data_IF_739238430131
#
_entry.id   IF_739238430131
#
_cell.length_a   1.000
_cell.length_b   1.000
_cell.length_c   1.000
_cell.angle_alpha   90.00
_cell.angle_beta   90.00
_cell.angle_gamma   90.00
#
_symmetry.space_group_name_H-M   'P 1'
#
loop_
_entity.id
_entity.type
_entity.pdbx_description
1 polymer ?
#
# COMPACT_ATOMS: atom_id res chain seq x y z
N UNK A 1 47.76 0.96 -5.98
CA UNK A 1 46.73 1.41 -4.93
C UNK A 1 45.74 2.24 -5.32
N UNK A 2 45.86 3.68 -5.55
CA UNK A 2 44.87 4.72 -5.78
C UNK A 2 43.92 4.42 -6.25
N UNK A 3 43.96 3.29 -7.49
CA UNK A 3 43.04 3.16 -8.50
C UNK A 3 41.81 2.52 -7.76
N UNK A 4 42.45 1.56 -6.37
CA UNK A 4 41.07 0.99 -6.00
C UNK A 4 40.02 1.72 -5.49
N UNK A 5 40.34 2.94 -4.76
CA UNK A 5 39.67 3.39 -3.96
C UNK A 5 38.92 4.63 -4.82
N UNK A 6 39.84 5.06 -6.40
CA UNK A 6 38.87 5.76 -7.94
C UNK A 6 37.56 4.50 -7.95
N UNK A 7 38.07 3.64 -8.05
CA UNK A 7 36.79 2.31 -8.47
C UNK A 7 35.82 2.38 -7.32
N UNK A 8 35.69 2.04 -5.90
CA UNK A 8 35.04 2.38 -5.74
C UNK A 8 33.95 3.52 -5.06
N UNK A 9 34.96 4.83 -5.42
CA UNK A 9 34.16 6.25 -5.64
C UNK A 9 33.48 6.24 -6.61
N UNK A 10 33.21 5.72 -7.65
CA UNK A 10 32.91 6.06 -9.21
C UNK A 10 31.68 5.07 -8.73
N UNK A 11 31.96 3.76 -7.99
CA UNK A 11 30.55 2.73 -7.58
C UNK A 11 29.75 3.56 -6.55
N UNK A 12 30.22 4.18 -6.00
CA UNK A 12 29.35 5.30 -4.37
C UNK A 12 28.92 6.02 -5.15
N UNK A 13 29.63 6.99 -6.01
CA UNK A 13 28.78 7.92 -6.44
C UNK A 13 27.63 7.35 -7.44
N UNK A 14 27.49 7.16 -8.47
CA UNK A 14 26.66 5.95 -9.09
C UNK A 14 25.39 5.57 -8.50
N UNK A 15 25.83 5.17 -7.05
CA UNK A 15 25.07 4.13 -6.31
C UNK A 15 23.66 5.59 -5.79
N UNK A 16 24.74 6.67 -5.17
CA UNK A 16 24.45 7.46 -4.48
C UNK A 16 23.54 8.40 -5.75
N UNK A 17 23.83 8.72 -6.82
CA UNK A 17 22.71 9.03 -7.77
C UNK A 17 21.68 8.26 -7.98
N UNK A 18 21.99 6.75 -8.45
CA UNK A 18 20.49 6.03 -7.97
C UNK A 18 20.07 5.99 -7.36
N UNK A 19 20.06 6.15 -5.98
CA UNK A 19 19.32 6.56 -4.83
C UNK A 19 18.63 7.50 -4.64
N UNK A 20 19.27 8.53 -4.90
CA UNK A 20 18.88 10.32 -5.09
C UNK A 20 17.83 10.17 -6.50
N UNK A 21 18.00 10.27 -7.36
CA UNK A 21 17.18 10.20 -9.08
C UNK A 21 16.97 8.56 -9.30
N UNK A 22 16.86 7.90 -8.50
CA UNK A 22 16.37 6.61 -9.31
C UNK A 22 14.28 6.32 -8.84
N UNK A 23 14.32 5.42 -9.50
CA UNK A 23 12.42 5.24 -9.66
C UNK A 23 12.36 5.78 -7.84
N UNK A 24 11.53 6.76 -7.75
CA UNK A 24 10.89 6.43 -6.44
C UNK A 24 10.10 5.09 -6.36
N UNK A 25 10.75 3.92 -5.66
CA UNK A 25 10.10 3.17 -5.19
C UNK A 25 9.08 4.12 -4.36
N UNK A 26 8.02 3.94 -4.29
CA UNK A 26 6.79 4.46 -3.40
C UNK A 26 7.12 3.59 -2.17
N UNK A 27 7.82 3.67 -0.88
CA UNK A 27 8.34 3.30 -0.05
C UNK A 27 6.83 3.40 0.71
N UNK A 28 5.75 2.72 0.34
CA UNK A 28 4.76 2.99 0.91
C UNK A 28 5.16 1.56 2.20
N UNK A 29 6.21 1.87 3.28
CA UNK A 29 6.90 1.41 4.81
C UNK A 29 7.70 2.56 5.21
N UNK A 30 6.93 2.88 6.37
CA UNK A 30 7.23 3.23 7.39
C UNK A 30 7.97 4.63 7.65
N UNK A 31 6.62 5.56 7.71
CA UNK A 31 6.30 6.60 8.59
C UNK A 31 5.01 6.42 8.91
N UNK A 32 4.96 6.40 10.85
CA UNK A 32 3.52 6.80 11.09
C UNK A 32 2.90 8.54 11.06
N UNK A 33 1.94 8.83 10.32
CA UNK A 33 0.65 9.65 10.84
C UNK A 33 -0.29 10.20 9.44
N UNK A 34 -1.31 10.55 9.68
CA UNK A 34 -2.28 9.84 8.78
C UNK A 34 -2.14 10.56 7.65
N UNK A 35 -2.71 10.27 6.75
CA UNK A 35 -2.65 10.85 4.97
C UNK A 35 -2.95 9.70 3.91
N UNK A 36 -4.63 10.11 3.19
CA UNK A 36 -4.63 9.17 2.80
C UNK A 36 -3.82 8.60 1.58
N UNK A 37 -4.20 7.26 1.82
CA UNK A 37 -3.23 6.50 0.46
C UNK A 37 -3.97 6.58 -0.89
N UNK A 38 -3.23 7.01 -1.91
CA UNK A 38 -3.44 7.17 -3.30
C UNK A 38 -4.52 5.35 -3.32
N UNK A 39 -6.08 5.55 -3.46
CA UNK A 39 -6.66 4.53 -3.47
C UNK A 39 -6.42 4.07 -4.85
N UNK A 40 -5.73 3.14 -5.05
CA UNK A 40 -4.89 2.25 -5.88
C UNK A 40 -6.52 1.82 -6.85
N UNK A 41 -6.61 1.68 -8.30
CA UNK A 41 -7.66 1.08 -8.81
C UNK A 41 -8.19 0.01 -7.89
N UNK A 42 -9.60 0.85 -7.30
CA UNK A 42 -10.64 0.29 -6.44
C UNK A 42 -11.17 -1.26 -7.19
N UNK A 43 -11.09 -2.16 -7.21
CA UNK A 43 -11.90 -3.56 -7.51
C UNK A 43 -13.24 -3.43 -6.72
N UNK A 44 -13.96 -4.34 -8.46
CA UNK A 44 -15.41 -3.27 -8.38
C UNK A 44 -16.16 -3.91 -7.34
N UNK A 45 -15.22 -4.57 -6.32
CA UNK A 45 -15.97 -5.56 -5.23
C UNK A 45 -15.22 -4.39 -4.08
N UNK A 46 -14.40 -3.30 -3.93
CA UNK A 46 -14.17 -2.76 -3.16
C UNK A 46 -15.28 -1.63 -2.68
N UNK A 47 -15.91 -1.51 -3.54
CA UNK A 47 -16.64 0.23 -3.41
C UNK A 47 -17.68 0.36 -2.03
N UNK A 48 -18.05 1.18 -1.99
CA UNK A 48 -18.46 1.51 -0.84
C UNK A 48 -20.21 0.59 -0.48
N UNK A 49 -20.44 0.87 -1.80
CA UNK A 49 -21.69 -0.07 -2.08
C UNK A 49 -21.87 -1.77 -1.99
N UNK A 50 -21.03 -2.18 -2.17
CA UNK A 50 -20.68 -3.82 -2.08
C UNK A 50 -20.34 -3.98 -0.51
N UNK A 51 -19.89 -3.43 -0.24
CA UNK A 51 -19.40 -3.49 1.14
C UNK A 51 -20.71 -3.76 2.48
N UNK A 52 -21.57 -2.41 1.92
CA UNK A 52 -22.92 -1.86 2.29
C UNK A 52 -24.01 -3.00 2.25
N UNK A 53 -23.92 -3.72 1.29
CA UNK A 53 -25.14 -5.13 0.61
C UNK A 53 -24.35 -6.13 1.47
N UNK A 54 -23.31 -6.20 1.78
CA UNK A 54 -22.30 -7.58 2.07
C UNK A 54 -23.10 -7.54 3.61
N UNK A 55 -22.38 -6.14 4.68
CA UNK A 55 -23.50 -6.33 5.48
C UNK A 55 -24.81 -6.19 5.72
N UNK A 56 -25.81 -5.47 4.98
CA UNK A 56 -27.42 -6.00 5.44
C UNK A 56 -26.85 -7.18 4.98
N UNK A 57 -26.94 -7.87 3.74
CA UNK A 57 -27.08 -9.64 3.55
C UNK A 57 -26.60 -10.25 5.16
N UNK A 58 -25.64 -9.83 5.65
CA UNK A 58 -24.74 -10.51 6.63
C UNK A 58 -25.53 -10.22 8.12
N UNK A 59 -26.29 -9.38 8.39
CA UNK A 59 -26.86 -8.58 9.44
C UNK A 59 -28.46 -8.93 9.55
N UNK A 60 -28.82 -9.29 8.00
CA UNK A 60 -29.71 -10.19 8.02
C UNK A 60 -30.32 -11.32 8.08
N UNK A 61 -29.39 -12.38 7.66
CA UNK A 61 -29.21 -13.51 7.78
C UNK A 61 -28.97 -14.19 9.11
N UNK A 62 -28.21 -13.40 10.13
CA UNK A 62 -28.37 -13.96 11.19
C UNK A 62 -29.31 -13.41 12.57
N UNK A 63 -30.28 -12.83 11.85
CA UNK A 63 -31.02 -11.55 12.78
C UNK A 63 -32.79 -11.94 13.32
N UNK A 64 -33.32 -12.85 12.42
CA UNK A 64 -34.76 -12.47 12.45
C UNK A 64 -35.33 -14.07 11.90
N UNK A 65 -34.93 -15.16 12.38
CA UNK A 65 -36.05 -16.26 12.29
C UNK A 65 -35.50 -16.99 13.79
N UNK A 66 -35.57 -16.25 14.98
CA UNK A 66 -35.71 -17.28 16.51
C UNK A 66 -36.63 -16.74 17.42
N UNK A 67 -37.58 -15.54 16.95
CA UNK A 67 -38.81 -15.15 18.16
C UNK A 67 -39.93 -15.49 17.54
N UNK A 68 -40.19 -16.33 16.64
CA UNK A 68 -42.25 -16.47 16.81
C UNK A 68 -42.38 -17.76 16.71
N UNK A 69 -43.02 -18.76 17.41
CA UNK A 69 -43.59 -19.58 17.82
C UNK A 69 -43.71 -20.29 19.49
#
# INVERSE_FOLDING_TARGET
MTFLFAVIGVIAIGFLLWRAFGPQRDEADGGSSGGGYPRGPKGPDDDPDFLRDLDNRTRGTNGSDGDEA
#
